data_IF_821927159147
#
_entry.id   IF_821927159147
#
_cell.length_a   1.000
_cell.length_b   1.000
_cell.length_c   1.000
_cell.angle_alpha   90.00
_cell.angle_beta   90.00
_cell.angle_gamma   90.00
#
_symmetry.space_group_name_H-M   'P 1'
#
loop_
_entity.id
_entity.type
_entity.pdbx_description
1 polymer ?
#
# COMPACT_ATOMS: atom_id res chain seq x y z
N UNK A 1 -2.80 -0.48 -20.74
CA UNK A 1 -2.69 -1.29 -19.67
C UNK A 1 -3.32 -0.78 -18.55
N UNK A 2 -4.53 -1.86 -17.87
CA UNK A 2 -4.46 -1.12 -16.20
C UNK A 2 -3.72 -1.07 -15.26
N UNK A 3 -3.87 0.15 -14.50
CA UNK A 3 -3.18 0.23 -13.37
C UNK A 3 -3.36 -0.69 -12.26
N UNK A 4 -2.41 -1.64 -12.16
CA UNK A 4 -2.42 -2.68 -10.95
C UNK A 4 -2.88 -1.96 -9.42
N UNK A 5 -3.83 -2.08 -8.92
CA UNK A 5 -4.20 -1.47 -7.76
C UNK A 5 -3.80 -1.73 -6.47
N UNK A 6 -2.88 -1.17 -5.77
CA UNK A 6 -2.44 -1.23 -4.65
C UNK A 6 -3.54 -0.98 -4.16
N UNK A 7 -3.65 -2.33 -2.90
CA UNK A 7 -4.92 -1.56 -1.94
C UNK A 7 -4.87 -1.87 -0.29
N UNK A 8 -4.93 -0.41 0.37
CA UNK A 8 -4.76 -0.79 1.42
C UNK A 8 -6.04 -0.84 2.11
N UNK A 9 -6.01 -1.74 3.57
CA UNK A 9 -6.85 -1.68 4.28
C UNK A 9 -7.63 -0.14 4.49
N UNK A 10 -9.47 0.12 3.16
CA UNK A 10 -10.19 0.89 4.04
C UNK A 10 -10.42 0.10 5.24
N UNK A 11 -10.77 1.75 6.36
CA UNK A 11 -11.78 1.77 7.31
C UNK A 11 -13.00 1.13 6.83
N UNK A 12 -13.48 0.57 5.55
CA UNK A 12 -14.47 0.22 4.95
C UNK A 12 -14.71 -0.82 4.26
N UNK A 13 -14.37 -1.94 4.83
CA UNK A 13 -15.67 -3.13 4.85
C UNK A 13 -13.96 -4.63 3.93
N UNK A 14 -14.32 -5.51 3.88
CA UNK A 14 -13.50 -7.03 3.69
C UNK A 14 -12.97 -6.62 2.17
N UNK A 15 -12.25 -6.84 1.41
CA UNK A 15 -11.15 -7.09 0.01
C UNK A 15 -12.73 -7.60 -0.49
N UNK A 16 -13.00 -7.57 -1.90
CA UNK A 16 -14.26 -8.85 -2.53
C UNK A 16 -13.00 -10.14 -3.22
N UNK A 17 -13.53 -11.11 -2.57
CA UNK A 17 -12.88 -11.92 -2.42
C UNK A 17 -11.94 -12.85 -3.88
N UNK A 18 -12.01 -12.13 -4.76
CA UNK A 18 -11.36 -12.14 -6.19
C UNK A 18 -10.18 -11.27 -6.40
N UNK A 19 -9.92 -10.11 -5.67
CA UNK A 19 -9.04 -9.30 -5.96
C UNK A 19 -7.88 -9.81 -4.69
N UNK A 20 -6.63 -10.41 -5.10
CA UNK A 20 -5.81 -10.67 -4.64
C UNK A 20 -5.17 -9.23 -3.98
N UNK A 21 -5.28 -8.99 -2.56
CA UNK A 21 -4.76 -7.93 -2.24
C UNK A 21 -3.16 -8.16 -1.83
N UNK A 22 -2.70 -6.20 -2.28
CA UNK A 22 -1.26 -6.64 -1.80
C UNK A 22 -0.97 -5.74 -0.93
N UNK A 23 -0.12 -5.85 0.45
CA UNK A 23 0.01 -4.66 1.32
C UNK A 23 1.40 -4.24 1.13
N UNK A 24 1.63 -2.76 1.05
CA UNK A 24 2.66 -2.37 0.63
C UNK A 24 3.69 -2.78 2.02
N UNK A 25 4.88 -3.14 1.81
CA UNK A 25 5.93 -3.44 2.76
C UNK A 25 6.72 -2.60 3.47
N UNK A 26 7.49 -3.18 4.54
CA UNK A 26 8.48 -1.63 5.33
C UNK A 26 7.83 -0.89 5.68
N UNK A 27 6.38 -0.55 5.89
CA UNK A 27 5.33 0.34 6.58
C UNK A 27 4.24 -0.03 7.45
N UNK A 28 4.30 0.85 8.61
CA UNK A 28 2.57 0.72 8.82
C UNK A 28 1.74 2.18 9.45
N UNK A 29 0.77 1.77 9.86
CA UNK A 29 -0.08 3.46 10.07
C UNK A 29 0.62 4.25 11.08
N UNK A 30 0.79 5.51 10.55
CA UNK A 30 1.31 6.47 11.44
C UNK A 30 1.03 6.50 12.67
N UNK A 31 -0.43 5.99 13.19
CA UNK A 31 -1.12 6.36 14.66
C UNK A 31 -0.84 4.75 15.53
N UNK A 32 -0.10 3.42 14.85
CA UNK A 32 0.23 2.65 14.99
C UNK A 32 -1.23 1.89 14.90
N UNK A 33 -2.06 2.44 14.49
CA UNK A 33 -3.79 1.51 14.71
C UNK A 33 -3.46 0.60 13.48
N UNK A 34 -4.22 -0.20 13.10
CA UNK A 34 -3.83 -1.87 12.64
C UNK A 34 -5.56 -1.01 11.23
N UNK A 35 -5.51 -0.18 11.15
CA UNK A 35 -6.66 0.23 10.03
C UNK A 35 -5.53 1.61 8.84
N UNK A 36 -5.95 1.79 8.10
CA UNK A 36 -5.50 2.95 7.21
C UNK A 36 -6.39 3.71 7.49
N UNK A 37 -6.10 5.60 7.55
CA UNK A 37 -7.13 6.87 7.75
C UNK A 37 -7.56 6.91 6.12
N UNK A 38 -8.31 7.68 5.71
CA UNK A 38 -8.93 7.93 5.22
C UNK A 38 -7.69 8.87 3.86
N UNK A 39 -6.92 9.98 5.10
CA UNK A 39 -5.96 10.70 4.05
C UNK A 39 -5.13 9.28 3.92
N UNK A 40 -4.55 8.37 4.42
CA UNK A 40 -3.77 7.37 3.49
C UNK A 40 -4.33 6.80 2.43
N UNK A 41 -5.65 7.00 2.16
CA UNK A 41 -6.19 6.30 0.99
C UNK A 41 -5.94 7.30 -0.19
N UNK A 42 -6.53 8.85 0.38
CA UNK A 42 -6.30 9.72 -0.13
C UNK A 42 -4.76 10.50 -1.24
N UNK A 43 -4.05 9.72 -0.59
CA UNK A 43 -2.52 10.51 -0.55
C UNK A 43 -1.99 8.90 -1.96
N UNK A 44 -2.74 7.88 -1.65
CA UNK A 44 -2.22 7.09 -2.47
C UNK A 44 -3.45 7.00 -3.91
N UNK A 45 -4.23 7.60 -3.85
CA UNK A 45 -4.71 8.11 -5.37
C UNK A 45 -4.23 8.99 -5.46
N UNK A 46 -3.21 10.10 -4.90
CA UNK A 46 -2.50 11.17 -5.60
C UNK A 46 -1.51 10.65 -5.28
N UNK A 47 -0.56 9.25 -5.22
CA UNK A 47 0.38 9.09 -5.78
C UNK A 47 0.37 8.37 -7.26
N UNK A 48 -0.88 7.69 -7.58
CA UNK A 48 -1.15 7.45 -9.06
C UNK A 48 -1.17 8.35 -10.01
N UNK A 49 -2.15 9.39 -9.24
CA UNK A 49 -2.59 10.42 -10.48
C UNK A 49 -1.26 11.24 -10.32
N UNK A 50 -0.24 11.68 -9.67
CA UNK A 50 1.15 12.55 -9.71
C UNK A 50 2.06 11.67 -10.44
N UNK A 51 1.60 10.77 -10.88
CA UNK A 51 2.27 9.71 -11.76
C UNK A 51 1.62 10.03 -13.36
N UNK A 52 0.68 10.70 -13.80
CA UNK A 52 -0.01 11.35 -14.53
C UNK A 52 0.06 10.38 -15.61
N UNK A 53 -0.53 8.86 -15.53
CA UNK A 53 -0.42 7.84 -15.90
C UNK A 53 0.90 6.78 -16.25
N UNK A 54 1.48 6.93 -15.38
CA UNK A 54 3.28 5.93 -15.06
C UNK A 54 2.77 4.98 -15.30
N UNK A 55 3.42 4.07 -15.68
CA UNK A 55 3.32 2.91 -15.05
C UNK A 55 3.99 2.71 -13.52
N UNK A 56 3.41 2.43 -12.89
CA UNK A 56 3.58 2.19 -11.58
C UNK A 56 4.08 0.74 -11.23
N UNK A 57 5.54 0.53 -10.75
CA UNK A 57 6.14 -0.88 -11.09
C UNK A 57 5.64 -1.30 -9.00
N UNK A 58 4.97 -2.57 -9.65
CA UNK A 58 4.92 -2.88 -8.19
C UNK A 58 5.71 -4.57 -8.04
N UNK A 59 6.46 -3.99 -7.13
CA UNK A 59 7.70 -5.49 -7.52
C UNK A 59 7.47 -6.20 -6.07
N UNK A 60 6.72 -7.44 -5.69
CA UNK A 60 6.35 -8.37 -4.67
C UNK A 60 7.56 -8.76 -3.82
N UNK A 61 7.85 -8.62 -2.50
CA UNK A 61 8.82 -9.18 -1.88
C UNK A 61 9.01 -10.70 -2.01
N UNK A 62 9.96 -11.20 -2.63
CA UNK A 62 10.20 -13.27 -2.35
C UNK A 62 9.74 -13.08 -0.52
N UNK A 63 9.27 -14.48 -1.05
CA UNK A 63 8.55 -15.06 0.46
C UNK A 63 8.07 -14.47 1.86
N UNK A 64 7.94 -13.22 1.05
CA UNK A 64 7.10 -12.21 1.96
C UNK A 64 5.87 -12.01 1.97
N UNK A 65 4.78 -12.78 2.88
CA UNK A 65 3.65 -12.08 3.18
C UNK A 65 3.13 -11.29 4.54
N UNK A 66 2.13 -10.36 4.50
CA UNK A 66 1.34 -9.81 5.67
C UNK A 66 0.20 -10.22 5.71
N UNK A 67 0.08 -10.36 7.05
CA UNK A 67 -1.43 -10.85 7.05
C UNK A 67 -2.29 -8.90 7.12
N UNK A 68 -3.35 -9.16 7.37
CA UNK A 68 -4.30 -8.13 7.40
C UNK A 68 -4.78 -8.42 9.01
N UNK A 69 -4.51 -7.17 10.03
CA UNK A 69 -4.84 -7.14 11.33
C UNK A 69 -6.34 -7.83 11.44
N UNK A 70 -6.82 -6.99 10.98
CA UNK A 70 -8.61 -7.49 10.70
C UNK A 70 -8.77 -8.87 10.36
N UNK A 71 -9.50 -9.64 11.42
CA UNK A 71 -9.72 -11.06 11.80
C UNK A 71 -9.58 -11.60 10.83
N UNK A 72 -9.14 -13.12 10.48
CA UNK A 72 -8.95 -14.10 9.79
C UNK A 72 -8.87 -13.76 8.16
N UNK A 73 -8.81 -13.22 7.86
CA UNK A 73 -7.68 -12.53 6.08
C UNK A 73 -6.65 -13.86 6.11
N UNK A 74 -6.63 -14.29 4.60
CA UNK A 74 -5.47 -15.12 4.25
C UNK A 74 -4.05 -14.02 4.28
N UNK A 75 -3.24 -14.29 4.23
CA UNK A 75 -1.93 -14.00 4.39
C UNK A 75 -1.70 -13.22 2.55
N UNK A 76 -1.61 -11.95 2.47
CA UNK A 76 -1.34 -11.49 1.71
C UNK A 76 0.34 -10.75 0.97
N UNK A 77 0.44 -11.27 -0.36
CA UNK A 77 2.38 -10.59 -0.53
C UNK A 77 2.42 -9.57 -0.10
N UNK A 78 3.29 -9.19 0.60
CA UNK A 78 3.98 -7.94 0.46
C UNK A 78 4.80 -7.40 -0.54
N UNK A 79 4.47 -6.24 -0.77
CA UNK A 79 5.02 -5.51 -2.31
C UNK A 79 5.70 -4.31 -1.79
N UNK A 80 6.62 -4.26 -2.47
CA UNK A 80 7.15 -2.22 -2.82
C UNK A 80 6.06 -1.79 -4.20
N UNK A 81 6.36 -0.20 -4.06
CA UNK A 81 5.05 0.35 -5.24
C UNK A 81 6.22 1.88 -5.51
N UNK A 82 6.76 1.74 -7.24
CA UNK A 82 7.31 2.92 -6.76
C UNK A 82 6.60 3.47 -8.77
N UNK A 83 7.28 4.64 -8.88
CA UNK A 83 6.97 5.55 -10.32
C UNK A 83 8.45 5.40 -10.88
N UNK A 84 8.55 4.55 -12.27
CA UNK A 84 9.56 4.72 -12.81
C UNK A 84 9.75 5.89 -13.25
N UNK A 85 9.54 6.78 -13.93
CA UNK A 85 9.67 8.08 -13.92
C UNK A 85 10.77 9.23 -13.05
N UNK A 86 10.59 8.96 -11.81
CA UNK A 86 10.45 9.97 -10.59
C UNK A 86 10.99 9.35 -9.27
N UNK A 87 11.36 8.23 -10.04
CA UNK A 87 12.36 7.70 -8.43
C UNK A 87 11.41 7.41 -7.29
N UNK A 88 10.34 7.68 -7.26
CA UNK A 88 9.07 8.01 -5.93
C UNK A 88 8.53 6.49 -5.59
N UNK A 89 9.26 6.47 -4.07
CA UNK A 89 8.49 5.16 -3.48
C UNK A 89 6.86 5.31 -2.75
N UNK A 90 6.09 4.56 -2.75
CA UNK A 90 5.01 5.09 -2.36
C UNK A 90 4.97 4.94 -0.89
N UNK A 91 5.82 3.94 -0.22
CA UNK A 91 6.48 3.89 1.65
C UNK A 91 6.99 5.24 1.52
N UNK A 92 7.59 6.30 1.24
CA UNK A 92 8.44 6.99 1.20
C UNK A 92 7.26 8.28 0.77
N UNK A 93 6.34 8.00 0.08
CA UNK A 93 5.04 9.17 -0.20
C UNK A 93 4.90 9.03 1.20
N UNK A 94 3.78 7.88 1.50
CA UNK A 94 3.45 8.19 2.90
C UNK A 94 3.72 8.47 4.31
N UNK A 95 5.12 7.78 4.12
CA UNK A 95 6.27 8.38 5.51
C UNK A 95 6.39 10.30 5.39
N UNK A 96 6.67 10.78 4.23
CA UNK A 96 6.78 12.49 3.69
C UNK A 96 6.02 13.11 4.50
N UNK A 97 4.20 12.19 4.54
CA UNK A 97 3.32 12.96 4.71
C UNK A 97 2.41 12.56 6.07
N UNK A 98 3.38 12.16 6.88
CA UNK A 98 3.06 11.70 8.03
C UNK A 98 1.82 10.35 8.43
N UNK A 99 1.75 10.11 7.21
CA UNK A 99 0.44 9.14 7.15
C UNK A 99 1.21 7.44 7.42
N UNK A 100 2.35 7.23 7.33
CA UNK A 100 2.84 5.86 7.76
C UNK A 100 3.94 6.43 8.50
N UNK A 101 4.48 5.49 9.15
CA UNK A 101 5.74 5.20 9.88
C UNK A 101 6.59 3.98 9.24
N UNK A 102 7.92 4.25 9.22
CA UNK A 102 8.81 2.77 8.37
C UNK A 102 8.75 1.62 9.81
N UNK A 103 8.18 0.41 9.00
CA UNK A 103 8.43 -0.66 10.08
C UNK A 103 9.87 -0.90 10.46
N UNK A 104 9.62 -0.45 11.75
CA UNK A 104 10.92 -0.74 12.24
C UNK A 104 11.39 -2.52 12.92
N UNK A 105 12.05 -3.54 11.81
CA UNK A 105 12.16 -4.46 11.80
C UNK A 105 12.68 -5.11 13.49
#
# INVERSE_FOLDING_TARGET
MRPRRVLFEAAEGPPPSTSAGRKVAHIVPFDGQDVWSRESHEAVREFFEAGMGETVMVTPLPNSCGQWKQMNAPSVPLVTANISCCGRDLADWLISRRLALPETS
#
